data_IF_352130369584
#
_entry.id   IF_352130369584
#
_cell.length_a   1.000
_cell.length_b   1.000
_cell.length_c   1.000
_cell.angle_alpha   90.00
_cell.angle_beta   90.00
_cell.angle_gamma   90.00
#
_symmetry.space_group_name_H-M   'P 1'
#
loop_
_entity.id
_entity.type
_entity.pdbx_description
1 polymer ?
#
# COMPACT_ATOMS: atom_id res chain seq x y z
N UNK A 1 -15.99 -2.98 -19.36
CA UNK A 1 -16.02 -2.16 -18.07
C UNK A 1 -14.72 -1.84 -17.55
N UNK A 2 -13.92 -2.49 -17.74
CA UNK A 2 -12.28 -2.17 -17.39
C UNK A 2 -11.99 -0.75 -17.91
N UNK A 3 -12.18 -0.81 -19.59
CA UNK A 3 -11.20 0.56 -20.02
C UNK A 3 -12.26 1.87 -19.48
N UNK A 4 -13.73 1.77 -18.85
CA UNK A 4 -14.37 2.74 -18.19
C UNK A 4 -13.82 3.47 -16.94
N UNK A 5 -13.30 2.06 -15.73
CA UNK A 5 -12.76 2.03 -14.43
C UNK A 5 -11.64 2.85 -14.98
N UNK A 6 -10.71 2.25 -15.65
CA UNK A 6 -9.29 3.00 -15.93
C UNK A 6 -9.74 4.16 -16.05
N UNK A 7 -10.46 4.75 -17.40
CA UNK A 7 -10.53 6.59 -17.23
C UNK A 7 -11.00 6.96 -16.33
N UNK A 8 -12.16 6.84 -15.37
CA UNK A 8 -12.46 7.28 -14.47
C UNK A 8 -11.51 7.49 -13.60
N UNK A 9 -10.57 6.60 -12.79
CA UNK A 9 -9.70 6.39 -12.22
C UNK A 9 -8.39 6.78 -12.62
N UNK A 10 -8.18 7.70 -13.79
CA UNK A 10 -6.91 8.63 -14.17
C UNK A 10 -7.86 9.50 -14.46
N UNK A 11 -9.14 10.22 -14.15
CA UNK A 11 -9.82 11.72 -13.40
C UNK A 11 -9.60 11.66 -12.49
N UNK A 12 -10.06 10.48 -11.88
CA UNK A 12 -9.86 10.99 -10.37
C UNK A 12 -8.48 10.73 -9.67
N UNK A 13 -7.30 10.72 -9.97
CA UNK A 13 -6.27 11.09 -10.11
C UNK A 13 -6.08 12.27 -10.44
N UNK A 14 -6.47 12.69 -11.37
CA UNK A 14 -6.76 14.27 -11.81
C UNK A 14 -7.80 14.96 -11.18
N UNK A 15 -8.76 14.90 -10.10
CA UNK A 15 -9.43 15.66 -9.28
C UNK A 15 -10.68 15.59 -10.28
N UNK A 16 -10.55 15.11 -11.44
CA UNK A 16 -11.84 15.36 -12.41
C UNK A 16 -12.92 14.38 -11.89
N UNK A 17 -12.78 13.35 -10.99
CA UNK A 17 -14.26 12.62 -11.09
C UNK A 17 -14.33 12.14 -9.72
N UNK A 18 -15.16 11.60 -9.08
CA UNK A 18 -15.39 11.20 -7.75
C UNK A 18 -15.66 9.58 -7.24
N UNK A 19 -15.62 8.71 -6.25
CA UNK A 19 -15.76 7.26 -6.72
C UNK A 19 -17.17 6.72 -6.66
N UNK A 20 -17.59 7.64 -6.66
CA UNK A 20 -19.59 7.44 -7.59
C UNK A 20 -19.75 7.24 -8.75
N UNK A 21 -18.28 8.10 -9.85
CA UNK A 21 -18.42 7.37 -10.99
C UNK A 21 -17.57 6.14 -11.43
N UNK A 22 -17.27 5.48 -10.25
CA UNK A 22 -16.69 4.25 -10.53
C UNK A 22 -17.93 3.02 -11.17
N UNK A 23 -17.72 2.28 -11.87
CA UNK A 23 -18.65 1.16 -12.48
C UNK A 23 -19.29 0.59 -11.17
N UNK A 24 -20.49 -0.05 -10.62
CA UNK A 24 -20.42 -0.52 -9.86
C UNK A 24 -20.86 -1.92 -10.21
N UNK A 25 -19.50 -2.81 -9.76
CA UNK A 25 -19.30 -3.76 -10.24
C UNK A 25 -18.59 -5.29 -9.34
N UNK A 26 -18.66 -5.97 -8.46
CA UNK A 26 -18.80 -6.71 -7.53
C UNK A 26 -17.31 -7.47 -7.97
N UNK A 27 -17.47 -7.71 -9.30
CA UNK A 27 -16.32 -8.80 -10.19
C UNK A 27 -14.78 -7.89 -10.34
N UNK A 28 -15.74 -6.63 -10.98
CA UNK A 28 -14.42 -5.56 -11.34
C UNK A 28 -13.81 -5.36 -10.18
N UNK A 29 -14.28 -4.95 -8.75
CA UNK A 29 -13.54 -4.50 -7.27
C UNK A 29 -12.75 -5.33 -7.31
N UNK A 30 -12.95 -6.83 -7.44
CA UNK A 30 -12.37 -8.28 -6.93
C UNK A 30 -11.06 -8.10 -7.81
N UNK A 31 -11.76 -7.54 -9.33
CA UNK A 31 -10.58 -7.69 -10.00
C UNK A 31 -9.35 -7.06 -9.54
N UNK A 32 -9.85 -5.75 -9.57
CA UNK A 32 -8.97 -3.95 -9.35
C UNK A 32 -8.04 -4.72 -7.70
N UNK A 33 -8.48 -5.58 -6.66
CA UNK A 33 -8.18 -6.02 -5.44
C UNK A 33 -7.02 -7.21 -6.04
N UNK A 34 -7.34 -7.76 -6.50
CA UNK A 34 -6.47 -8.76 -7.08
C UNK A 34 -4.72 -7.86 -8.04
N UNK A 35 -5.59 -6.74 -8.48
CA UNK A 35 -4.46 -6.13 -9.48
C UNK A 35 -3.78 -5.25 -8.73
N UNK A 36 -4.21 -4.25 -6.80
CA UNK A 36 -3.05 -4.07 -6.19
C UNK A 36 -2.66 -4.77 -5.58
N UNK A 37 -3.15 -6.14 -5.32
CA UNK A 37 -2.18 -7.29 -4.69
C UNK A 37 -0.90 -7.45 -5.01
N UNK A 38 -1.23 -7.45 -6.32
CA UNK A 38 -0.10 -7.86 -7.35
C UNK A 38 0.72 -6.83 -7.70
N UNK A 39 0.40 -5.42 -7.81
CA UNK A 39 1.61 -4.19 -8.04
C UNK A 39 1.94 -3.95 -6.35
N UNK A 40 1.12 -4.30 -5.34
CA UNK A 40 2.28 -3.92 -3.85
C UNK A 40 3.34 -5.43 -3.72
N UNK A 41 2.69 -6.39 -4.51
CA UNK A 41 4.04 -7.48 -4.44
C UNK A 41 5.09 -7.33 -5.28
N UNK A 42 4.73 -6.65 -6.37
CA UNK A 42 6.15 -6.25 -7.12
C UNK A 42 6.57 -5.04 -6.51
N UNK A 43 6.13 -4.48 -5.77
CA UNK A 43 6.91 -3.50 -5.38
C UNK A 43 7.69 -3.78 -3.87
N UNK A 44 7.38 -4.92 -2.91
CA UNK A 44 7.83 -5.29 -2.52
C UNK A 44 9.13 -6.29 -2.37
N UNK A 45 8.90 -7.22 -3.34
CA UNK A 45 10.07 -8.96 -3.80
C UNK A 45 11.27 -8.29 -3.82
N UNK A 46 11.17 -7.05 -4.20
CA UNK A 46 12.71 -6.99 -4.07
C UNK A 46 13.72 -6.95 -2.65
N UNK A 47 12.85 -6.17 -2.04
CA UNK A 47 12.90 -5.82 -0.28
C UNK A 47 12.92 -7.22 0.55
N UNK A 48 11.94 -7.53 0.74
CA UNK A 48 11.49 -8.72 1.67
C UNK A 48 11.38 -10.62 0.45
N UNK A 49 11.31 -11.29 1.69
CA UNK A 49 10.90 -12.65 1.02
C UNK A 49 10.05 -12.90 0.28
N UNK A 50 9.58 -13.45 -0.74
CA UNK A 50 8.33 -13.65 -1.60
C UNK A 50 7.43 -14.06 -0.45
N UNK A 51 6.94 -14.99 0.48
CA UNK A 51 6.25 -14.95 1.35
C UNK A 51 5.98 -14.04 2.37
N UNK A 52 7.10 -13.11 2.92
CA UNK A 52 6.47 -12.17 3.64
C UNK A 52 5.67 -11.03 2.68
N UNK A 53 5.94 -11.10 0.93
CA UNK A 53 5.73 -10.28 0.54
C UNK A 53 4.51 -10.04 -0.07
N UNK A 54 3.66 -11.22 -0.19
CA UNK A 54 2.44 -12.05 -0.50
C UNK A 54 1.85 -11.85 0.58
N UNK A 55 2.25 -11.90 2.13
CA UNK A 55 1.54 -11.57 3.03
C UNK A 55 1.34 -10.12 3.23
N UNK A 56 1.83 -9.32 3.19
CA UNK A 56 1.92 -7.72 3.29
C UNK A 56 0.99 -7.42 2.46
N UNK A 57 1.19 -8.05 0.99
CA UNK A 57 0.10 -7.35 -0.04
C UNK A 57 -1.58 -7.81 0.16
N UNK A 58 -1.60 -8.73 0.61
CA UNK A 58 -2.75 -9.97 1.08
C UNK A 58 -3.58 -8.77 2.20
N UNK A 59 -2.97 -8.57 3.12
CA UNK A 59 -3.15 -7.70 4.00
C UNK A 59 -3.23 -6.46 4.28
N UNK A 60 -2.57 -5.88 3.21
CA UNK A 60 -2.80 -4.17 2.66
C UNK A 60 -4.30 -4.17 2.22
N UNK A 61 -4.72 -4.98 1.43
CA UNK A 61 -5.87 -4.77 0.83
C UNK A 61 -7.31 -5.63 1.63
N UNK A 62 -6.39 -6.50 2.34
CA UNK A 62 -7.84 -6.80 3.37
C UNK A 62 -7.75 -5.77 4.03
N UNK A 63 -6.92 -5.23 4.89
CA UNK A 63 -6.90 -3.52 5.75
C UNK A 63 -7.38 -2.86 5.23
N UNK A 64 -7.50 -2.09 4.01
CA UNK A 64 -7.90 -1.71 2.84
C UNK A 64 -9.33 -1.45 3.35
N UNK A 65 -10.05 -2.80 2.53
CA UNK A 65 -11.19 -2.84 2.42
C UNK A 65 -11.89 -2.96 4.22
N UNK A 66 -11.47 -3.69 5.14
CA UNK A 66 -11.74 -3.42 6.57
C UNK A 66 -12.17 -1.91 6.86
N UNK A 67 -10.94 -1.13 6.96
CA UNK A 67 -10.84 0.23 6.84
C UNK A 67 -12.50 1.02 5.85
N UNK A 68 -12.25 1.13 5.12
CA UNK A 68 -13.44 1.37 4.17
C UNK A 68 -14.63 1.00 4.19
N UNK A 69 -14.67 -0.46 5.04
CA UNK A 69 -16.07 -0.68 5.33
C UNK A 69 -16.69 -0.11 6.67
N UNK A 70 -15.70 0.33 7.10
CA UNK A 70 -16.06 0.43 8.68
C UNK A 70 -16.23 2.06 8.69
N UNK A 71 -15.84 2.73 8.00
CA UNK A 71 -15.87 3.97 7.69
C UNK A 71 -17.29 4.47 6.96
N UNK A 72 -17.57 3.83 5.71
CA UNK A 72 -18.94 3.41 5.02
C UNK A 72 -19.88 3.31 6.34
N UNK A 73 -19.88 2.46 6.53
CA UNK A 73 -20.74 1.98 7.27
C UNK A 73 -21.01 2.94 9.25
N UNK A 74 -19.89 3.68 9.43
CA UNK A 74 -20.45 4.65 10.64
C UNK A 74 -21.27 5.63 9.91
N UNK A 75 -20.89 6.34 8.61
CA UNK A 75 -21.46 7.39 8.24
C UNK A 75 -22.97 6.81 6.92
N UNK A 76 -23.25 5.44 7.44
CA UNK A 76 -24.24 4.98 6.60
C UNK A 76 -24.66 4.97 5.28
N UNK A 77 -23.86 4.88 4.70
CA UNK A 77 -23.56 4.70 2.94
C UNK A 77 -22.97 3.60 2.78
N UNK A 78 -23.31 2.28 3.22
CA UNK A 78 -22.30 1.17 2.84
C UNK A 78 -22.92 0.78 1.35
N UNK A 79 -24.29 1.32 0.97
CA UNK A 79 -24.49 0.84 -0.73
C UNK A 79 -23.29 1.42 -1.65
N UNK A 80 -22.36 2.67 -1.53
CA UNK A 80 -20.88 3.24 -2.11
C UNK A 80 -19.62 2.33 -1.44
N UNK A 81 -19.72 1.65 -1.11
CA UNK A 81 -18.76 0.15 -0.51
C UNK A 81 -18.11 -0.25 -2.28
N UNK A 82 -19.01 -0.99 -3.16
CA UNK A 82 -18.17 -1.67 -4.05
C UNK A 82 -17.43 -1.10 -5.28
N UNK A 83 -17.88 0.73 -5.40
CA UNK A 83 -17.78 1.70 -5.93
C UNK A 83 -15.90 2.01 -5.34
N UNK A 84 -16.37 2.48 -3.71
CA UNK A 84 -15.33 3.16 -3.14
C UNK A 84 -13.81 2.23 -3.46
N UNK A 85 -13.98 0.98 -3.28
CA UNK A 85 -12.83 -0.07 -2.99
C UNK A 85 -12.72 -0.06 -4.30
N UNK A 86 -13.55 -0.72 -5.57
CA UNK A 86 -12.70 -0.70 -6.83
C UNK A 86 -12.25 0.36 -7.10
N UNK A 87 -12.51 2.22 -6.49
CA UNK A 87 -11.76 2.92 -7.36
C UNK A 87 -10.13 3.01 -6.61
N UNK A 88 -10.49 2.84 -4.74
CA UNK A 88 -9.22 3.20 -4.02
C UNK A 88 -8.17 1.76 -4.68
N UNK A 89 -8.99 0.39 -5.21
CA UNK A 89 -7.73 -0.78 -5.45
C UNK A 89 -6.81 -0.30 -6.56
N UNK A 90 -7.79 0.09 -7.72
CA UNK A 90 -7.36 0.74 -9.06
C UNK A 90 -6.19 1.83 -9.25
N UNK A 91 -6.80 3.18 -7.82
CA UNK A 91 -5.53 3.91 -7.95
C UNK A 91 -4.48 3.44 -7.65
N UNK A 92 -4.33 2.34 -6.53
CA UNK A 92 -3.48 2.12 -5.51
C UNK A 92 -2.14 1.51 -6.24
N UNK A 93 -3.09 0.36 -7.07
CA UNK A 93 -2.36 -0.11 -8.83
C UNK A 93 -1.88 0.66 -9.37
N UNK A 94 -2.46 1.34 -9.31
CA UNK A 94 -1.92 2.72 -10.41
C UNK A 94 -0.23 3.54 -10.06
N UNK A 95 -0.70 3.67 -8.41
CA UNK A 95 0.34 4.44 -8.00
C UNK A 95 1.58 3.79 -7.89
N UNK A 96 0.99 2.30 -7.63
CA UNK A 96 2.32 1.46 -6.96
C UNK A 96 2.62 1.03 -8.38
N UNK A 97 2.39 0.77 -9.27
CA UNK A 97 3.28 0.43 -10.64
C UNK A 97 4.10 2.10 -11.15
N UNK A 98 3.36 2.92 -10.64
CA UNK A 98 4.70 4.56 -11.20
C UNK A 98 5.44 4.55 -10.37
N UNK A 99 5.15 4.21 -9.10
CA UNK A 99 6.49 4.14 -8.08
C UNK A 99 7.42 2.85 -8.21
N UNK A 100 7.12 1.75 -9.06
CA UNK A 100 8.14 0.67 -9.50
C UNK A 100 9.16 1.12 -9.84
N UNK A 101 9.90 2.22 -10.71
CA UNK A 101 10.98 2.33 -10.93
C UNK A 101 12.12 2.81 -10.24
N UNK A 102 11.43 4.13 -9.04
CA UNK A 102 12.10 4.74 -7.99
C UNK A 102 12.17 3.94 -7.44
N UNK A 103 11.48 2.77 -6.60
CA UNK A 103 11.64 1.44 -5.86
C UNK A 103 12.71 1.11 -6.14
N UNK A 104 12.88 0.69 -7.24
CA UNK A 104 13.67 -0.53 -7.69
C UNK A 104 15.10 0.25 -7.83
N UNK A 105 15.36 1.70 -7.81
CA UNK A 105 16.20 2.21 -7.70
C UNK A 105 17.08 2.56 -6.25
N UNK A 106 15.70 2.50 -5.82
CA UNK A 106 15.92 2.69 -3.50
C UNK A 106 16.58 1.08 -3.17
N UNK A 107 16.37 0.05 -3.84
CA UNK A 107 15.86 -1.33 -3.17
C UNK A 107 17.11 -1.66 -3.03
N UNK A 108 18.53 -1.12 -3.63
CA UNK A 108 19.94 -1.53 -2.76
C UNK A 108 20.36 -1.24 -1.73
N UNK A 109 20.21 -0.07 -1.19
CA UNK A 109 19.94 0.99 -0.10
C UNK A 109 19.01 0.84 0.75
N UNK A 110 17.96 0.09 0.48
CA UNK A 110 16.94 -0.34 2.10
C UNK A 110 17.44 -1.51 1.61
N UNK A 111 17.82 -2.73 0.69
CA UNK A 111 18.17 -3.68 1.43
C UNK A 111 19.48 -3.83 1.95
N UNK A 112 20.33 -3.28 2.34
CA UNK A 112 21.89 -2.73 2.80
C UNK A 112 21.16 -2.52 3.95
N UNK A 113 20.95 -1.27 4.14
CA UNK A 113 19.89 -0.79 5.34
C UNK A 113 19.02 -2.33 6.47
N UNK A 114 18.39 -2.94 5.61
CA UNK A 114 17.89 -4.22 6.39
C UNK A 114 18.98 -5.19 7.02
N UNK A 115 19.86 -5.82 6.11
CA UNK A 115 20.63 -6.34 6.10
C UNK A 115 22.30 -6.28 6.99
N UNK A 116 22.03 -4.73 7.14
CA UNK A 116 23.50 -3.86 8.12
C UNK A 116 23.11 -4.32 10.03
N UNK A 117 23.06 -4.95 10.80
CA UNK A 117 22.92 -4.97 11.98
C UNK A 117 23.25 -3.55 13.07
N UNK A 118 24.39 -3.48 12.74
CA UNK A 118 25.23 -1.88 12.73
C UNK A 118 24.12 -0.34 12.21
N UNK A 119 23.62 -0.31 11.14
CA UNK A 119 22.74 0.28 10.33
C UNK A 119 21.38 0.55 11.42
N UNK A 120 20.82 -0.64 11.89
CA UNK A 120 19.74 -0.96 12.55
C UNK A 120 19.97 -0.63 13.56
N UNK A 121 20.72 -0.98 14.71
CA UNK A 121 21.62 -0.25 16.11
C UNK A 121 21.33 1.06 15.80
N UNK A 122 22.14 1.81 15.21
CA UNK A 122 22.08 3.37 14.66
C UNK A 122 20.83 4.25 14.84
N UNK A 123 19.99 3.28 13.75
CA UNK A 123 18.59 3.96 13.95
C UNK A 123 17.80 3.78 15.37
N UNK A 124 18.06 2.54 16.23
CA UNK A 124 17.47 2.66 17.17
C UNK A 124 18.05 3.45 18.27
N UNK A 125 19.43 4.01 18.51
CA UNK A 125 19.75 5.36 18.76
C UNK A 125 19.68 6.20 18.22
N UNK A 126 19.33 6.58 17.56
CA UNK A 126 18.30 7.66 16.73
C UNK A 126 19.66 8.80 16.63
N UNK A 127 20.80 7.74 15.69
CA UNK A 127 21.43 8.06 14.68
C UNK A 127 21.38 8.22 13.47
N UNK A 128 21.97 9.44 13.13
CA UNK A 128 21.96 9.85 11.55
C UNK A 128 22.76 8.19 10.86
N UNK A 129 22.13 8.17 9.70
CA UNK A 129 22.55 6.95 8.53
C UNK A 129 23.12 7.23 7.30
N UNK A 130 23.91 7.67 6.98
CA UNK A 130 24.66 8.40 5.90
C UNK A 130 23.99 7.17 5.10
N UNK A 131 22.68 7.80 3.90
CA UNK A 131 21.94 6.35 2.78
C UNK A 131 22.35 7.79 1.94
N UNK A 132 22.63 7.25 0.39
CA UNK A 132 22.88 7.60 -0.60
C UNK A 132 22.15 7.62 -1.76
N UNK A 133 20.70 7.71 -1.67
CA UNK A 133 19.72 7.13 -2.68
C UNK A 133 20.07 8.21 -4.10
N UNK A 134 19.44 7.62 -5.14
CA UNK A 134 19.87 8.40 -6.74
C UNK A 134 18.61 9.33 -6.06
N UNK A 135 18.89 10.70 -6.01
CA UNK A 135 18.13 12.10 -5.64
C UNK A 135 16.96 11.84 -6.61
N UNK A 136 16.68 11.73 -8.03
CA UNK A 136 15.63 11.02 -9.21
C UNK A 136 14.58 10.47 -8.32
N UNK A 137 14.71 9.42 -7.64
CA UNK A 137 13.99 8.57 -6.95
C UNK A 137 13.20 8.71 -5.52
N UNK A 138 14.20 9.20 -5.02
CA UNK A 138 13.61 9.94 -3.58
C UNK A 138 12.98 11.15 -4.07
N UNK A 139 12.75 12.23 -4.79
CA UNK A 139 11.83 13.11 -5.15
C UNK A 139 10.70 12.04 -5.84
N UNK A 140 10.90 11.49 -7.03
CA UNK A 140 9.96 10.56 -7.82
C UNK A 140 8.58 9.92 -6.49
N UNK A 141 9.35 9.37 -5.37
CA UNK A 141 8.85 8.52 -4.65
C UNK A 141 8.36 9.63 -3.46
N UNK A 142 8.48 10.63 -3.03
CA UNK A 142 8.01 11.21 -2.62
C UNK A 142 6.59 12.42 -3.23
N UNK A 143 7.07 12.68 -4.27
CA UNK A 143 6.07 13.63 -5.10
C UNK A 143 4.45 12.27 -5.48
N UNK A 144 5.19 11.16 -5.80
CA UNK A 144 3.90 10.42 -5.90
C UNK A 144 3.28 9.37 -4.44
N UNK A 145 3.90 9.62 -3.43
CA UNK A 145 3.43 9.55 -2.10
C UNK A 145 2.47 10.61 -1.95
N UNK A 146 3.09 11.72 -1.92
CA UNK A 146 2.18 12.87 -1.83
C UNK A 146 0.74 13.05 -2.34
N UNK A 147 0.84 12.80 -3.95
CA UNK A 147 0.01 13.11 -4.58
C UNK A 147 -1.09 11.55 -4.32
N UNK A 148 -0.35 10.43 -4.22
CA UNK A 148 -1.63 9.05 -3.52
C UNK A 148 -2.24 9.33 -2.17
N UNK A 149 -1.93 9.99 -1.63
CA UNK A 149 -2.34 10.72 0.04
C UNK A 149 -3.62 11.35 -0.45
N UNK A 150 -2.96 12.78 -1.16
CA UNK A 150 -4.36 13.90 -1.64
C UNK A 150 -5.25 12.75 -2.32
N UNK A 151 -4.90 11.83 -3.03
CA UNK A 151 -6.17 10.71 -4.00
C UNK A 151 -7.27 10.22 -2.74
N UNK A 152 -6.27 9.53 -2.26
CA UNK A 152 -7.08 9.08 -1.11
C UNK A 152 -8.29 9.70 -0.12
N UNK A 153 -7.30 11.19 0.01
CA UNK A 153 -8.09 11.76 0.66
C UNK A 153 -9.60 12.49 0.07
N UNK A 154 -9.63 12.55 -1.06
CA UNK A 154 -10.37 12.83 -2.36
C UNK A 154 -11.60 11.47 -2.00
N UNK A 155 -11.16 10.18 -2.76
CA UNK A 155 -12.15 9.33 -2.16
C UNK A 155 -12.76 9.22 -1.30
N UNK A 156 -11.70 9.09 -0.03
CA UNK A 156 -12.53 9.13 1.19
C UNK A 156 -13.31 10.19 1.57
N UNK A 157 -13.10 11.29 1.48
CA UNK A 157 -14.04 12.47 1.70
C UNK A 157 -15.05 12.22 0.87
N UNK A 158 -14.92 12.03 -0.52
CA UNK A 158 -16.28 12.14 -1.52
C UNK A 158 -17.14 10.54 -1.21
N UNK A 159 -16.52 9.66 -0.65
CA UNK A 159 -17.29 8.21 -0.79
C UNK A 159 -17.95 8.19 0.88
N UNK A 160 -17.33 9.15 1.54
CA UNK A 160 -18.32 9.28 2.71
C UNK A 160 -18.83 10.63 3.29
N UNK A 161 -18.90 11.64 2.23
CA UNK A 161 -19.62 13.39 2.46
C UNK A 161 -18.92 13.41 3.54
N UNK A 162 -17.53 13.95 4.14
CA UNK A 162 -16.33 14.69 5.24
C UNK A 162 -16.20 15.67 4.50
N UNK A 163 -16.06 16.49 5.62
CA UNK A 163 -15.24 17.55 5.19
C UNK A 163 -13.55 17.37 4.73
N UNK A 164 -12.46 18.24 4.40
CA UNK A 164 -11.36 17.93 3.68
C UNK A 164 -10.80 17.78 5.11
N UNK A 165 -10.56 18.37 6.03
CA UNK A 165 -9.97 18.16 7.31
C UNK A 165 -10.41 16.51 8.24
N UNK A 166 -11.49 16.54 7.96
CA UNK A 166 -11.69 14.94 8.35
C UNK A 166 -11.16 13.56 7.47
N UNK A 167 -11.51 14.20 6.43
CA UNK A 167 -10.77 13.43 5.32
C UNK A 167 -9.81 12.85 5.23
N UNK A 168 -9.12 14.17 5.34
CA UNK A 168 -7.17 14.09 5.80
C UNK A 168 -7.05 13.06 7.08
N UNK A 169 -8.00 13.18 7.87
CA UNK A 169 -7.60 12.67 9.59
C UNK A 169 -7.63 11.13 9.41
N UNK A 170 -9.07 10.70 8.42
CA UNK A 170 -9.47 9.53 8.40
C UNK A 170 -8.54 8.66 7.72
N UNK A 171 -8.21 9.12 6.48
CA UNK A 171 -7.24 8.48 5.34
C UNK A 171 -5.61 8.33 6.21
N UNK A 172 -5.35 9.10 7.10
CA UNK A 172 -4.15 9.21 8.34
C UNK A 172 -4.43 7.53 9.00
N UNK A 173 -5.75 7.88 9.52
CA UNK A 173 -6.13 6.74 10.20
C UNK A 173 -6.28 5.39 9.59
N UNK A 174 -6.89 5.29 8.37
CA UNK A 174 -7.01 4.26 7.40
C UNK A 174 -5.54 3.85 7.10
N UNK A 175 -4.08 4.46 7.05
CA UNK A 175 -3.29 4.00 6.83
C UNK A 175 -2.37 3.55 7.55
N UNK A 176 -2.75 3.64 8.97
CA UNK A 176 -2.42 2.85 10.72
C UNK A 176 -3.28 1.32 10.26
N UNK A 177 -4.65 1.62 10.45
CA UNK A 177 -5.32 0.49 10.29
C UNK A 177 -4.93 -0.36 9.26
N UNK A 178 -4.36 0.19 7.81
CA UNK A 178 -3.83 -0.94 7.13
C UNK A 178 -2.32 -1.58 7.41
N UNK A 179 -1.51 -0.91 7.33
CA UNK A 179 -0.23 -1.19 8.14
C UNK A 179 -0.33 -1.95 9.33
N UNK A 180 -1.40 -1.91 9.81
CA UNK A 180 -1.68 -2.77 11.17
C UNK A 180 -1.63 -4.50 10.83
N UNK A 181 -3.00 -4.40 9.42
CA UNK A 181 -2.88 -5.51 9.07
C UNK A 181 -1.79 -6.25 8.32
N UNK A 182 -1.03 -4.91 7.67
CA UNK A 182 0.33 -6.00 7.02
C UNK A 182 0.91 -6.15 7.74
N UNK A 183 1.37 -5.66 8.68
CA UNK A 183 2.36 -6.35 10.05
C UNK A 183 1.84 -7.52 10.46
N UNK A 184 0.63 -7.99 10.85
CA UNK A 184 -0.24 -8.99 11.79
C UNK A 184 -0.44 -10.03 10.28
N UNK A 185 -0.52 -10.07 8.80
CA UNK A 185 -0.48 -10.68 8.09
C UNK A 185 1.40 -11.59 7.98
N UNK A 186 2.07 -10.79 7.99
CA UNK A 186 4.01 -10.89 8.22
C UNK A 186 4.27 -11.45 9.03
N UNK A 187 3.50 -11.34 10.69
CA UNK A 187 3.70 -12.60 11.65
C UNK A 187 3.26 -13.20 11.64
N UNK A 188 1.82 -13.59 10.97
CA UNK A 188 1.28 -14.84 10.80
C UNK A 188 1.65 -15.70 9.97
N UNK A 189 2.72 -14.91 8.95
CA UNK A 189 2.74 -16.00 7.93
C UNK A 189 4.52 -16.83 8.33
N UNK A 190 5.43 -15.90 9.34
CA UNK A 190 6.43 -15.97 10.03
C UNK A 190 6.37 -17.67 10.22
N UNK A 191 5.49 -17.99 11.05
CA UNK A 191 5.38 -19.47 11.38
C UNK A 191 5.35 -20.61 10.41
N UNK A 192 4.61 -20.23 9.21
CA UNK A 192 4.01 -21.12 8.10
C UNK A 192 5.71 -21.17 7.07
N UNK A 193 6.38 -19.73 7.59
CA UNK A 193 7.49 -20.37 6.77
C UNK A 193 8.61 -21.16 7.32
N UNK A 194 8.94 -21.05 8.77
CA UNK A 194 9.18 -21.90 9.59
C UNK A 194 9.01 -23.74 9.39
N UNK A 195 7.67 -23.97 9.63
CA UNK A 195 6.98 -25.21 8.96
C UNK A 195 7.23 -26.06 7.84
N UNK A 196 7.61 -24.45 7.03
CA UNK A 196 7.76 -25.32 5.23
C UNK A 196 9.43 -24.92 4.71
N UNK A 197 10.33 -24.83 5.49
CA UNK A 197 11.75 -24.81 5.54
C UNK A 197 12.00 -23.59 5.10
N UNK A 198 11.15 -22.63 5.02
CA UNK A 198 11.46 -21.30 4.21
C UNK A 198 12.15 -19.83 4.42
N UNK A 199 12.44 -20.35 5.76
CA UNK A 199 13.35 -19.53 6.60
C UNK A 199 14.51 -19.40 6.24
N UNK A 200 15.27 -18.03 5.99
CA UNK A 200 16.69 -17.85 5.63
C UNK A 200 17.24 -18.59 6.50
N UNK A 201 18.39 -19.89 6.54
CA UNK A 201 19.11 -20.49 7.53
C UNK A 201 19.87 -19.47 7.99
N UNK A 202 19.60 -19.59 9.36
CA UNK A 202 20.84 -18.37 10.07
C UNK A 202 22.25 -18.66 9.58
N UNK A 203 22.98 -17.63 9.38
CA UNK A 203 24.41 -17.66 8.88
C UNK A 203 25.21 -18.62 10.40
N UNK A 204 25.61 -20.15 9.54
CA UNK A 204 26.71 -20.38 10.70
C UNK A 204 27.52 -19.72 11.03
N UNK A 205 27.02 -19.74 12.48
CA UNK A 205 28.03 -19.06 13.75
C UNK A 205 29.10 -19.64 13.26
N UNK A 206 30.34 -18.55 12.72
CA UNK A 206 31.90 -19.08 12.43
C UNK A 206 32.50 -19.72 13.30
N UNK A 207 32.99 -20.84 14.25
CA UNK A 207 33.55 -21.22 14.83
C UNK A 207 35.13 -20.48 14.85
#
# INVERSE_FOLDING_TARGET
MFPHALRVTLALILFRSGPQDFPYSLQLSRACAALAALASLLLMAPLIPLPLALAAATGGVVGLAFFTRTLLRARKVENRLVQTLGAQYLTGALFALAMWPAFQALAPELGRLLSDPTAMDSLRAGKPIALDPPAWATLMSDLLFFWSLAVSVRINRLAADLSVATGLLLTLAGALVMMSFVVLAQILAMPLMGLFGLLPSAPAAGV
#
